data_IF_393147719839
#
_entry.id   IF_393147719839
#
_cell.length_a   1.000
_cell.length_b   1.000
_cell.length_c   1.000
_cell.angle_alpha   90.00
_cell.angle_beta   90.00
_cell.angle_gamma   90.00
#
_symmetry.space_group_name_H-M   'P 1'
#
loop_
_entity.id
_entity.type
_entity.pdbx_description
1 polymer ?
#
# COMPACT_ATOMS: atom_id res chain seq x y z
N UNK A 1 3.80 10.64 6.35
CA UNK A 1 3.72 9.41 5.92
C UNK A 1 4.52 8.96 4.97
N UNK A 2 4.70 8.32 4.60
CA UNK A 2 5.70 7.48 2.99
C UNK A 2 5.46 8.48 1.95
N UNK A 3 4.44 8.31 1.82
CA UNK A 3 3.73 8.99 0.92
C UNK A 3 4.03 10.63 0.86
N UNK A 4 3.85 10.97 1.52
CA UNK A 4 4.14 12.69 1.76
C UNK A 4 5.84 12.61 1.31
N UNK A 5 6.71 11.70 2.03
CA UNK A 5 8.18 11.49 1.59
C UNK A 5 8.52 11.20 0.54
N UNK A 6 7.81 10.49 -0.65
CA UNK A 6 8.05 10.28 -1.48
C UNK A 6 7.28 11.54 -2.45
N UNK A 7 6.17 12.18 -2.22
CA UNK A 7 5.73 13.24 -3.34
C UNK A 7 6.85 14.37 -3.35
N UNK A 8 7.32 14.66 -2.08
CA UNK A 8 8.44 15.93 -1.68
C UNK A 8 9.64 15.47 -2.23
N UNK A 9 10.01 13.82 -2.73
CA UNK A 9 10.77 13.50 -3.43
C UNK A 9 10.92 13.99 -5.10
N UNK A 10 10.00 13.69 -5.27
CA UNK A 10 9.56 14.60 -6.82
C UNK A 10 8.72 16.11 -7.13
N UNK A 11 9.74 17.12 -7.35
CA UNK A 11 9.73 18.52 -7.35
C UNK A 11 9.11 19.17 -8.10
N UNK A 12 9.33 18.10 -9.29
CA UNK A 12 8.93 18.76 -10.88
C UNK A 12 7.61 17.96 -10.98
N UNK A 13 7.38 17.13 -10.22
CA UNK A 13 6.09 16.63 -10.68
C UNK A 13 4.93 17.94 -9.47
N UNK A 14 5.27 17.97 -7.44
CA UNK A 14 4.63 18.43 -7.02
C UNK A 14 4.14 19.81 -7.35
N UNK A 15 5.39 20.45 -8.72
CA UNK A 15 5.25 21.52 -8.89
C UNK A 15 3.94 22.15 -10.28
N UNK A 16 3.51 20.82 -10.26
CA UNK A 16 1.94 21.14 -11.97
C UNK A 16 1.34 20.99 -10.53
N UNK A 17 1.12 20.71 -9.14
CA UNK A 17 -0.24 20.97 -8.49
C UNK A 17 -0.81 22.02 -8.23
N UNK A 18 -1.87 22.67 -8.22
CA UNK A 18 -2.61 23.92 -8.12
C UNK A 18 -2.15 24.05 -6.60
N UNK A 19 -2.75 23.05 -5.48
CA UNK A 19 -2.25 23.40 -4.60
C UNK A 19 -1.86 21.44 -4.10
N UNK A 20 -1.61 21.28 -2.63
CA UNK A 20 -1.71 19.84 -2.05
C UNK A 20 -1.22 20.46 -0.48
N UNK A 21 -2.51 19.84 0.04
CA UNK A 21 -2.83 19.50 1.80
C UNK A 21 -2.37 17.92 2.23
N UNK A 22 -2.31 17.86 3.62
CA UNK A 22 -1.79 17.17 4.22
C UNK A 22 -3.10 16.76 5.16
N UNK A 23 -3.72 15.43 5.10
CA UNK A 23 -4.94 15.31 5.68
C UNK A 23 -4.42 14.23 6.96
N UNK A 24 -5.56 14.26 8.32
CA UNK A 24 -5.28 13.48 9.43
C UNK A 24 -4.84 12.15 9.55
N UNK A 25 -5.69 11.60 8.50
CA UNK A 25 -5.73 9.92 8.45
C UNK A 25 -6.28 9.55 6.85
N UNK A 26 -5.96 8.37 6.77
CA UNK A 26 -6.45 8.14 5.07
C UNK A 26 -7.70 8.28 4.70
N UNK A 27 -8.92 7.84 5.54
CA UNK A 27 -10.38 7.96 5.28
C UNK A 27 -10.69 9.22 5.22
N UNK A 28 -10.43 10.55 5.92
CA UNK A 28 -10.46 11.51 5.47
C UNK A 28 -9.82 12.15 4.17
N UNK A 29 -8.85 11.35 3.49
CA UNK A 29 -7.94 11.93 2.29
C UNK A 29 -8.78 11.22 1.00
N UNK A 30 -9.84 9.94 1.18
CA UNK A 30 -10.89 9.44 0.59
C UNK A 30 -12.02 9.97 0.67
N UNK A 31 -12.22 10.58 1.35
CA UNK A 31 -13.70 11.32 1.50
C UNK A 31 -13.51 12.27 0.91
N UNK A 32 -13.01 13.03 1.41
CA UNK A 32 -12.01 14.37 0.47
C UNK A 32 -12.20 14.42 -1.35
N UNK A 33 -11.45 13.23 -1.66
CA UNK A 33 -11.57 12.38 -3.00
C UNK A 33 -13.03 12.41 -3.47
N UNK A 34 -13.47 11.55 -2.68
CA UNK A 34 -15.42 11.45 -3.27
C UNK A 34 -16.49 12.15 -3.08
N UNK A 35 -15.96 13.13 -2.52
CA UNK A 35 -16.98 14.62 -2.38
C UNK A 35 -16.45 15.62 -3.29
N UNK A 36 -15.30 15.56 -4.11
CA UNK A 36 -14.46 16.57 -5.16
C UNK A 36 -13.62 17.47 -4.80
N UNK A 37 -13.14 17.46 -3.59
CA UNK A 37 -12.56 18.38 -2.61
C UNK A 37 -11.21 18.81 -2.41
N UNK A 38 -10.30 17.34 -3.62
CA UNK A 38 -9.48 16.98 -3.87
C UNK A 38 -9.54 15.98 -5.38
N UNK A 39 -8.79 16.30 -6.59
CA UNK A 39 -8.47 15.32 -7.74
C UNK A 39 -7.94 14.18 -7.75
N UNK A 40 -6.74 13.85 -6.57
CA UNK A 40 -6.31 13.03 -6.26
C UNK A 40 -5.47 12.74 -5.19
N UNK A 41 -5.18 11.41 -4.41
CA UNK A 41 -4.68 11.57 -3.27
C UNK A 41 -3.48 10.34 -3.16
N UNK A 42 -2.38 10.83 -2.78
CA UNK A 42 -1.39 10.16 -2.57
C UNK A 42 -1.39 9.06 -1.19
N UNK A 43 -1.13 8.47 -1.57
CA UNK A 43 -1.00 7.53 0.18
C UNK A 43 -0.61 6.03 -0.43
N UNK A 44 -0.33 5.10 0.78
CA UNK A 44 0.08 3.82 0.58
C UNK A 44 -0.90 3.09 -0.19
N UNK A 45 -0.79 2.31 -1.06
CA UNK A 45 -1.07 1.55 -2.24
C UNK A 45 -2.15 0.37 -1.79
N UNK A 46 -1.24 -0.38 -0.46
CA UNK A 46 -2.36 -1.45 -0.02
C UNK A 46 -3.65 -0.74 0.78
N UNK A 47 -3.04 0.47 1.67
CA UNK A 47 -4.40 0.69 2.42
C UNK A 47 -5.48 1.48 1.45
N UNK A 48 -4.99 1.79 0.08
CA UNK A 48 -6.11 2.46 -1.03
C UNK A 48 -6.60 1.14 -1.46
N UNK A 49 -5.73 0.13 -1.65
CA UNK A 49 -6.74 -1.14 -2.34
C UNK A 49 -7.83 -1.33 -1.45
N UNK A 50 -7.65 -1.75 -0.14
CA UNK A 50 -8.42 -2.01 0.76
C UNK A 50 -9.65 -1.22 1.01
N UNK A 51 -9.36 0.11 1.45
CA UNK A 51 -10.11 1.22 1.40
C UNK A 51 -11.30 1.31 0.45
N UNK A 52 -11.03 1.38 -0.76
CA UNK A 52 -11.91 1.63 -2.30
C UNK A 52 -12.65 0.52 -2.05
N UNK A 53 -11.97 -1.00 -1.99
CA UNK A 53 -12.60 -2.04 -1.88
C UNK A 53 -13.53 -2.15 -1.05
N UNK A 54 -13.52 -2.02 0.53
CA UNK A 54 -14.55 -1.43 1.21
C UNK A 54 -15.65 -0.34 1.24
N UNK A 55 -15.56 0.36 0.61
CA UNK A 55 -16.23 1.74 0.23
C UNK A 55 -16.95 1.72 -0.91
N UNK A 56 -16.69 0.97 -1.53
CA UNK A 56 -16.77 0.54 -3.19
C UNK A 56 -16.75 2.14 -4.16
N UNK A 57 -16.01 2.63 -3.90
CA UNK A 57 -15.62 4.25 -4.61
C UNK A 57 -15.03 3.84 -5.95
N UNK A 58 -15.55 4.91 -7.10
CA UNK A 58 -14.80 4.58 -8.17
C UNK A 58 -13.67 5.54 -8.39
N UNK A 59 -13.01 5.53 -7.49
CA UNK A 59 -11.67 6.09 -7.89
C UNK A 59 -10.63 4.88 -8.44
N UNK A 60 -9.62 4.98 -8.87
CA UNK A 60 -8.78 4.13 -9.81
C UNK A 60 -7.32 4.62 -8.80
N UNK A 61 -6.86 3.44 -8.51
CA UNK A 61 -5.39 3.52 -8.42
C UNK A 61 -4.12 3.26 -9.67
N UNK A 62 -3.57 4.64 -10.12
CA UNK A 62 -2.81 4.74 -11.19
C UNK A 62 -2.02 3.73 -11.27
N UNK A 63 -1.09 3.08 -12.23
CA UNK A 63 -0.34 2.16 -12.94
C UNK A 63 0.90 2.87 -11.87
N UNK A 64 1.40 4.20 -12.63
CA UNK A 64 2.66 4.42 -12.09
C UNK A 64 2.68 4.88 -10.73
N UNK A 65 3.54 4.74 -9.75
CA UNK A 65 4.03 4.66 -8.46
C UNK A 65 4.54 5.63 -8.39
N UNK A 66 4.24 6.39 -6.91
CA UNK A 66 5.54 7.61 -6.71
C UNK A 66 6.73 7.26 -6.38
N UNK A 67 6.91 5.85 -5.37
CA UNK A 67 7.91 4.94 -5.14
C UNK A 67 7.67 3.39 -4.73
N UNK A 68 8.46 2.63 -4.53
CA UNK A 68 8.08 1.49 -4.49
C UNK A 68 8.81 0.68 -3.24
N UNK A 69 8.07 0.21 -2.59
CA UNK A 69 8.45 -0.38 -1.18
C UNK A 69 8.33 -2.05 -0.70
N UNK A 70 8.67 -2.52 -0.05
CA UNK A 70 8.18 -3.55 1.05
C UNK A 70 8.53 -4.02 2.17
N UNK A 71 6.92 -4.45 2.29
CA UNK A 71 6.85 -5.22 3.79
C UNK A 71 7.28 -6.04 4.29
N UNK A 72 7.60 -6.21 5.98
CA UNK A 72 8.48 -6.81 5.81
C UNK A 72 8.12 -7.30 7.53
N UNK A 73 8.27 -8.64 8.15
CA UNK A 73 7.80 -8.94 9.65
C UNK A 73 9.23 -8.81 10.29
N UNK A 74 9.43 -8.15 11.25
CA UNK A 74 10.90 -7.55 11.93
C UNK A 74 10.58 -8.57 13.18
N UNK A 75 11.39 -9.20 13.58
CA UNK A 75 11.71 -9.91 14.53
C UNK A 75 13.00 -9.28 15.77
N UNK A 76 12.62 -9.65 17.21
CA UNK A 76 14.04 -8.95 18.27
C UNK A 76 15.20 -9.85 17.45
N UNK A 77 16.45 -9.05 17.66
CA UNK A 77 17.51 -9.55 17.39
C UNK A 77 18.01 -10.45 18.60
N UNK A 78 18.90 -11.22 17.71
CA UNK A 78 19.02 -13.43 18.45
C UNK A 78 17.58 -14.25 18.61
N UNK A 79 16.52 -13.70 17.48
CA UNK A 79 15.35 -14.43 17.84
C UNK A 79 15.71 -15.15 16.29
N UNK A 80 16.24 -15.64 15.71
CA UNK A 80 16.94 -16.04 14.05
C UNK A 80 15.81 -17.38 13.88
N UNK A 81 15.77 -18.28 15.33
CA UNK A 81 15.05 -19.37 15.04
C UNK A 81 13.72 -19.35 14.99
N UNK A 82 12.43 -18.25 15.06
CA UNK A 82 11.39 -18.19 15.05
C UNK A 82 11.34 -17.86 13.68
N UNK A 83 12.14 -16.46 13.03
CA UNK A 83 12.76 -15.95 11.61
C UNK A 83 12.32 -16.63 11.05
N UNK A 84 12.87 -17.73 10.92
CA UNK A 84 13.67 -18.77 10.07
C UNK A 84 12.34 -19.78 9.90
N UNK A 85 11.62 -19.92 11.30
CA UNK A 85 10.26 -20.55 11.01
C UNK A 85 9.30 -20.14 10.50
N UNK A 86 9.27 -18.70 10.42
CA UNK A 86 8.14 -18.05 9.93
C UNK A 86 8.06 -17.52 8.24
N UNK A 87 9.68 -17.45 8.25
CA UNK A 87 9.83 -17.55 6.52
C UNK A 87 9.62 -18.69 6.05
N UNK A 88 10.00 -19.61 6.61
CA UNK A 88 9.56 -21.44 6.17
C UNK A 88 8.04 -21.42 5.65
N UNK A 89 7.35 -20.82 6.59
CA UNK A 89 6.16 -21.02 6.35
C UNK A 89 5.13 -20.17 5.40
N UNK A 90 5.54 -19.09 5.20
CA UNK A 90 5.53 -18.09 4.23
C UNK A 90 5.65 -18.35 2.76
N UNK A 91 7.27 -19.13 2.91
CA UNK A 91 7.66 -19.95 1.87
C UNK A 91 6.76 -21.01 1.77
N UNK A 92 6.20 -21.85 2.18
CA UNK A 92 5.10 -22.78 1.94
C UNK A 92 4.17 -22.19 1.42
N UNK A 93 3.17 -21.10 2.26
CA UNK A 93 1.95 -20.67 1.90
C UNK A 93 2.23 -19.84 0.43
N UNK A 94 3.32 -19.38 0.41
CA UNK A 94 3.35 -18.74 -1.34
C UNK A 94 3.75 -20.14 -2.58
N UNK A 95 4.04 -21.41 -1.97
CA UNK A 95 4.20 -22.28 -3.14
C UNK A 95 2.68 -23.21 -3.33
N UNK A 96 1.95 -23.26 -2.08
CA UNK A 96 0.59 -23.53 -1.93
C UNK A 96 -0.57 -22.73 -2.74
N UNK A 97 -0.10 -21.24 -3.37
CA UNK A 97 -1.28 -20.64 -3.10
C UNK A 97 -1.94 -19.84 -2.55
N UNK A 98 -1.79 -20.24 -0.94
CA UNK A 98 -2.58 -19.56 0.35
C UNK A 98 -2.09 -18.40 0.14
N UNK A 99 -0.85 -17.91 0.36
CA UNK A 99 -0.58 -16.30 0.24
C UNK A 99 -1.26 -15.69 -1.08
N UNK A 100 -1.55 -15.97 -2.18
CA UNK A 100 -2.42 -15.40 -3.58
C UNK A 100 -3.45 -15.20 -3.11
N UNK A 101 -4.03 -16.15 -1.99
CA UNK A 101 -6.00 -16.42 -1.98
C UNK A 101 -6.23 -15.13 -0.88
N UNK A 102 -5.15 -15.17 0.59
CA UNK A 102 -5.34 -13.95 1.24
C UNK A 102 -4.94 -12.52 0.53
N UNK A 103 -4.14 -12.69 -0.13
CA UNK A 103 -4.10 -11.17 -0.54
C UNK A 103 -4.97 -10.89 -1.67
N UNK A 104 -5.51 -11.91 -2.86
CA UNK A 104 -6.73 -11.62 -3.56
C UNK A 104 -7.41 -11.19 -2.68
N UNK A 105 -7.96 -11.62 -1.79
CA UNK A 105 -9.47 -11.34 -0.51
C UNK A 105 -9.04 -10.47 -0.11
N UNK A 106 -7.86 -9.88 0.40
CA UNK A 106 -8.05 -8.70 1.36
C UNK A 106 -7.70 -7.28 0.57
N UNK A 107 -6.49 -7.19 -0.77
CA UNK A 107 -6.27 -6.38 -1.96
C UNK A 107 -6.76 -6.34 -3.08
N UNK A 108 -7.80 -7.80 -3.63
CA UNK A 108 -8.46 -7.76 -5.30
C UNK A 108 -7.52 -8.57 -5.58
N UNK A 109 -6.18 -8.38 -5.35
CA UNK A 109 -5.04 -8.76 -6.61
C UNK A 109 -4.08 -9.32 -5.49
N UNK A 110 -3.43 -10.00 -6.19
CA UNK A 110 -2.02 -10.74 -5.46
C UNK A 110 -0.55 -9.88 -5.71
N UNK A 111 -0.66 -9.15 -4.39
CA UNK A 111 0.55 -8.21 -4.43
C UNK A 111 1.99 -8.64 -3.59
N UNK A 112 1.95 -10.37 -2.93
CA UNK A 112 2.92 -10.66 -2.55
C UNK A 112 3.95 -11.30 -3.20
N UNK A 113 5.32 -11.06 -2.54
CA UNK A 113 6.53 -11.13 -3.25
C UNK A 113 7.47 -11.96 -2.78
N UNK A 114 7.43 -12.81 -1.68
CA UNK A 114 7.70 -13.81 -1.30
C UNK A 114 7.37 -14.76 -2.16
N UNK A 115 8.65 -15.74 -2.88
CA UNK A 115 8.85 -17.00 -3.63
C UNK A 115 8.34 -16.65 -5.09
N UNK A 116 8.65 -15.17 -5.55
CA UNK A 116 8.91 -14.48 -6.74
C UNK A 116 9.88 -14.56 -7.05
#
# INVERSE_FOLDING_TARGET
SGAETALNGLPDLKATFASGDTTPNYNQAIMDLEMGAVDAVAMDSVVAQYLLTQRGTDAVILDEALSSEQYAVGFKLGNEELRDQVQAALEDMAADGTMAEISTEWFGSDITTIGK
#
